data_IF_891977948897
#
_entry.id   IF_891977948897
#
_cell.length_a   1.000
_cell.length_b   1.000
_cell.length_c   1.000
_cell.angle_alpha   90.00
_cell.angle_beta   90.00
_cell.angle_gamma   90.00
#
_symmetry.space_group_name_H-M   'P 1'
#
loop_
_entity.id
_entity.type
_entity.pdbx_description
1 polymer ?
#
# COMPACT_ATOMS: atom_id res chain seq x y z
N UNK A 1 -6.34 -2.42 1.28
CA UNK A 1 -5.45 -1.82 0.87
C UNK A 1 -3.95 -1.97 0.47
N UNK A 2 -3.78 -1.55 -0.56
CA UNK A 2 -2.70 -1.39 -2.11
C UNK A 2 -1.29 -0.55 -1.93
N UNK A 3 -0.46 -1.40 -0.93
CA UNK A 3 0.82 -0.49 -1.21
C UNK A 3 1.93 -0.83 -2.25
N UNK A 4 2.26 0.02 -3.27
CA UNK A 4 2.92 0.19 -4.18
C UNK A 4 4.58 1.03 -4.02
N UNK A 5 5.49 0.24 -4.13
CA UNK A 5 7.11 0.66 -3.96
C UNK A 5 7.16 1.64 -5.34
N UNK A 6 7.92 2.39 -5.00
CA UNK A 6 8.04 3.84 -5.78
C UNK A 6 9.85 3.90 -5.42
N UNK A 7 10.23 4.05 -6.79
CA UNK A 7 11.81 4.46 -6.86
C UNK A 7 12.38 6.51 -6.73
N UNK A 8 11.09 6.94 -6.36
CA UNK A 8 11.30 8.22 -6.05
C UNK A 8 10.12 8.39 -5.58
N UNK A 9 10.34 9.47 -4.18
CA UNK A 9 9.50 10.49 -3.35
C UNK A 9 8.75 11.09 -4.06
N UNK A 10 7.75 10.50 -5.25
CA UNK A 10 7.20 11.27 -6.27
C UNK A 10 5.35 10.89 -6.09
N UNK A 11 4.17 11.68 -5.68
CA UNK A 11 2.99 11.43 -5.65
C UNK A 11 2.66 11.37 -7.07
N UNK A 12 3.18 9.51 -7.69
CA UNK A 12 2.62 8.94 -9.58
C UNK A 12 1.60 8.19 -9.42
N UNK A 13 0.13 9.16 -8.80
CA UNK A 13 -1.23 8.38 -8.96
C UNK A 13 -1.73 7.84 -9.98
N UNK A 14 -1.41 8.47 -11.14
CA UNK A 14 -1.45 7.94 -12.25
C UNK A 14 -0.86 6.56 -12.85
N UNK A 15 0.47 6.69 -12.39
CA UNK A 15 1.04 4.89 -12.20
C UNK A 15 0.36 4.02 -11.45
N UNK A 16 0.15 4.71 -10.14
CA UNK A 16 -0.39 3.80 -9.08
C UNK A 16 -2.00 3.50 -9.57
N UNK A 17 -2.91 4.22 -10.20
CA UNK A 17 -4.21 3.80 -10.30
C UNK A 17 -4.35 2.97 -11.87
N UNK A 18 -3.44 2.97 -12.84
CA UNK A 18 -2.67 2.03 -13.55
C UNK A 18 -2.57 0.56 -13.30
N UNK A 19 -1.98 0.20 -12.01
CA UNK A 19 -1.19 -0.98 -11.71
C UNK A 19 -3.00 -1.42 -10.77
N UNK A 20 -3.62 -0.42 -10.01
CA UNK A 20 -4.79 -0.77 -9.46
C UNK A 20 -5.39 -1.48 -10.99
N UNK A 21 -5.90 -0.84 -12.21
CA UNK A 21 -6.45 -1.26 -13.18
C UNK A 21 -6.45 -2.66 -13.77
N UNK A 22 -4.75 -2.68 -13.45
CA UNK A 22 -4.15 -4.64 -13.98
C UNK A 22 -4.46 -5.36 -13.09
N UNK A 23 -5.36 -4.88 -11.72
CA UNK A 23 -6.02 -6.46 -10.76
C UNK A 23 -7.43 -6.11 -10.44
N UNK A 24 -7.89 -5.47 -11.87
CA UNK A 24 -9.25 -5.52 -12.06
C UNK A 24 -10.10 -4.41 -10.82
N UNK A 25 -9.16 -3.76 -9.98
CA UNK A 25 -9.31 -2.39 -9.13
C UNK A 25 -10.03 -0.96 -9.99
N UNK A 26 -11.07 -0.76 -9.98
CA UNK A 26 -12.01 -0.21 -11.10
C UNK A 26 -12.20 1.29 -10.30
N UNK A 27 -13.06 1.08 -9.15
CA UNK A 27 -13.84 1.52 -8.17
C UNK A 27 -12.61 2.22 -7.02
N UNK A 28 -12.04 3.22 -6.85
CA UNK A 28 -11.03 3.62 -6.16
C UNK A 28 -11.57 5.30 -5.40
N UNK A 29 -11.69 5.02 -4.25
CA UNK A 29 -12.48 6.31 -3.71
C UNK A 29 -11.24 6.60 -2.59
N UNK A 30 -10.35 6.25 -2.60
CA UNK A 30 -9.33 6.93 -1.19
C UNK A 30 -7.83 6.57 -1.42
N UNK A 31 -7.31 6.94 -2.98
CA UNK A 31 -6.37 6.81 -2.89
C UNK A 31 -5.07 7.71 -2.63
N UNK A 32 -4.17 7.10 -1.68
CA UNK A 32 -3.40 8.41 -0.84
C UNK A 32 -1.90 8.25 -1.56
N UNK A 33 -1.08 9.18 -1.32
CA UNK A 33 0.10 8.66 -1.64
C UNK A 33 1.38 9.30 -0.33
N UNK A 34 2.27 8.30 0.51
CA UNK A 34 2.92 9.22 1.49
C UNK A 34 3.95 8.00 1.49
N UNK A 35 5.48 8.77 2.52
CA UNK A 35 6.11 7.91 2.79
C UNK A 35 5.85 6.59 3.80
N UNK A 36 5.96 5.51 3.38
CA UNK A 36 5.66 4.86 4.89
C UNK A 36 6.37 4.78 5.81
N UNK A 37 5.70 5.18 6.90
CA UNK A 37 6.62 5.39 8.53
C UNK A 37 6.58 4.20 9.03
N UNK A 38 7.43 3.09 8.96
CA UNK A 38 7.14 1.52 9.83
C UNK A 38 7.50 1.89 11.09
N UNK A 39 8.08 3.28 11.86
CA UNK A 39 7.98 3.48 13.47
C UNK A 39 6.15 3.80 13.77
N UNK A 40 5.79 4.16 12.83
CA UNK A 40 3.88 4.62 13.34
C UNK A 40 3.32 3.34 13.49
N UNK A 41 3.27 1.94 12.36
CA UNK A 41 2.80 0.76 12.33
C UNK A 41 3.50 -0.21 13.08
N UNK A 42 4.54 -0.02 13.68
CA UNK A 42 5.33 -0.63 14.72
C UNK A 42 4.15 -0.61 16.07
N UNK A 43 3.41 -0.04 16.56
CA UNK A 43 2.26 0.33 17.17
C UNK A 43 1.29 -0.58 17.83
N UNK A 44 1.29 -0.69 18.97
CA UNK A 44 0.20 -2.23 19.33
C UNK A 44 -1.40 -1.78 18.49
N UNK A 45 -1.83 -0.75 18.09
CA UNK A 45 -2.81 -0.71 17.31
C UNK A 45 -2.80 -0.75 16.05
N UNK A 46 -1.55 -1.13 15.36
CA UNK A 46 -1.63 -2.09 14.03
C UNK A 46 -0.21 -3.16 14.14
N UNK A 47 -0.06 -3.75 15.12
CA UNK A 47 0.25 -4.82 15.22
C UNK A 47 0.01 -6.25 14.25
N UNK A 48 -1.11 -6.25 14.20
CA UNK A 48 -1.81 -7.30 13.08
C UNK A 48 -1.13 -6.60 11.60
N UNK A 49 -0.79 -5.55 11.42
CA UNK A 49 -0.27 -5.49 9.57
C UNK A 49 0.82 -5.25 9.65
N UNK A 50 1.69 -6.19 10.66
CA UNK A 50 3.38 -6.37 10.57
C UNK A 50 3.57 -6.85 9.16
N UNK A 51 2.86 -7.89 9.24
CA UNK A 51 2.94 -9.15 7.75
C UNK A 51 3.35 -8.45 6.36
N UNK A 52 2.50 -7.55 6.72
CA UNK A 52 2.02 -6.91 5.13
C UNK A 52 2.91 -5.83 4.98
N UNK A 53 2.96 -4.71 5.83
CA UNK A 53 3.82 -3.63 5.54
C UNK A 53 5.38 -4.41 4.96
N UNK A 54 6.00 -5.51 5.90
CA UNK A 54 7.65 -6.81 5.87
C UNK A 54 7.31 -7.15 4.17
N UNK A 55 6.35 -7.68 3.86
CA UNK A 55 5.90 -8.01 2.72
C UNK A 55 6.07 -6.83 1.66
N UNK A 56 5.46 -5.67 1.37
CA UNK A 56 5.56 -4.72 1.02
C UNK A 56 7.20 -4.11 0.74
N UNK A 57 8.12 -4.16 1.26
CA UNK A 57 8.73 -3.67 1.81
C UNK A 57 10.15 -4.62 0.98
N UNK A 58 10.06 -6.15 1.49
CA UNK A 58 10.60 -7.09 0.75
C UNK A 58 10.21 -7.37 -1.31
N UNK A 59 8.99 -7.34 -1.10
CA UNK A 59 8.30 -8.20 -2.74
C UNK A 59 7.91 -6.66 -3.44
N UNK A 60 7.76 -5.43 -3.05
CA UNK A 60 8.10 -4.00 -3.37
C UNK A 60 5.95 -3.68 -3.82
N UNK A 61 4.93 -4.93 -3.29
CA UNK A 61 4.04 -4.93 -3.35
C UNK A 61 3.17 -5.87 -2.19
N UNK A 62 2.08 -5.46 -1.16
CA UNK A 62 1.22 -6.72 -0.80
C UNK A 62 -0.24 -5.84 -0.59
N UNK A 63 -0.55 -7.26 -0.67
CA UNK A 63 -2.76 -6.86 -0.69
C UNK A 63 -3.07 -7.16 0.41
N UNK A 64 -3.98 -6.12 1.01
CA UNK A 64 -4.49 -6.57 2.40
C UNK A 64 -6.29 -6.39 1.32
N UNK A 65 -6.83 -7.99 2.31
CA UNK A 65 -8.66 -8.08 1.50
C UNK A 65 -8.69 -8.14 3.33
N UNK A 66 -10.35 -7.03 3.09
CA UNK A 66 -10.87 -7.07 4.33
C UNK A 66 -11.87 -7.62 4.01
N UNK A 67 -12.37 -9.06 4.50
CA UNK A 67 -14.06 -9.69 4.53
C UNK A 67 -14.89 -9.02 5.63
N UNK A 68 -15.12 -7.60 4.86
CA UNK A 68 -15.99 -7.07 6.09
C UNK A 68 -15.40 -5.61 6.69
#
# INVERSE_FOLDING_TARGET
MLFLRQDEERDAFDLAQAECARFGFDEITDLRCGRLQVDVLDTDAYRGFAGFYEEALTKGSALLYYPN
#
